data_IF_407259827331
#
_entry.id   IF_407259827331
#
_cell.length_a   1.000
_cell.length_b   1.000
_cell.length_c   1.000
_cell.angle_alpha   90.00
_cell.angle_beta   90.00
_cell.angle_gamma   90.00
#
_symmetry.space_group_name_H-M   'P 1'
#
loop_
_entity.id
_entity.type
_entity.pdbx_description
1 polymer ?
#
# COMPACT_ATOMS: atom_id res chain seq x y z
N UNK A 1 -36.30 -56.04 -33.94
CA UNK A 1 -35.59 -57.19 -34.46
C UNK A 1 -33.91 -56.68 -34.79
N UNK A 2 -33.27 -56.84 -33.94
CA UNK A 2 -31.85 -56.02 -34.66
C UNK A 2 -31.15 -55.95 -33.12
N UNK A 3 -30.81 -56.67 -32.28
CA UNK A 3 -29.53 -56.72 -31.29
C UNK A 3 -28.22 -57.15 -31.85
N UNK A 4 -27.35 -56.37 -31.62
CA UNK A 4 -25.56 -56.56 -31.09
C UNK A 4 -25.49 -55.65 -30.46
N UNK A 5 -24.99 -56.47 -29.44
CA UNK A 5 -23.42 -56.11 -28.18
C UNK A 5 -22.49 -55.69 -29.02
N UNK A 6 -21.79 -55.02 -27.44
CA UNK A 6 -20.74 -54.69 -26.46
C UNK A 6 -19.23 -54.54 -27.49
N UNK A 7 -18.40 -53.78 -27.29
CA UNK A 7 -17.38 -54.15 -26.43
C UNK A 7 -16.58 -52.84 -25.96
N UNK A 8 -16.04 -52.20 -24.86
CA UNK A 8 -15.32 -51.43 -24.04
C UNK A 8 -13.81 -51.62 -24.15
N UNK A 9 -13.07 -50.72 -24.75
CA UNK A 9 -11.98 -50.66 -24.93
C UNK A 9 -11.33 -49.64 -23.90
N UNK A 10 -11.06 -49.92 -22.75
CA UNK A 10 -10.02 -48.76 -21.90
C UNK A 10 -8.69 -48.57 -22.26
N UNK A 11 -8.37 -47.46 -22.26
CA UNK A 11 -6.81 -47.08 -22.50
C UNK A 11 -6.45 -46.76 -21.71
N UNK A 12 -5.80 -47.34 -20.98
CA UNK A 12 -4.74 -46.30 -19.86
C UNK A 12 -3.67 -45.62 -20.67
N UNK A 13 -3.74 -44.14 -19.66
CA UNK A 13 -2.53 -43.70 -19.88
C UNK A 13 -0.92 -43.93 -19.99
N UNK A 14 -0.26 -43.70 -20.69
CA UNK A 14 1.26 -44.10 -20.79
C UNK A 14 2.40 -43.47 -19.67
N UNK A 15 2.56 -44.26 -18.93
CA UNK A 15 3.67 -44.31 -17.46
C UNK A 15 4.95 -43.30 -18.48
N UNK A 16 5.10 -42.33 -17.44
CA UNK A 16 6.25 -41.61 -17.82
C UNK A 16 7.67 -42.16 -16.91
N UNK A 17 8.43 -43.06 -17.16
CA UNK A 17 9.31 -43.75 -17.17
C UNK A 17 10.41 -42.43 -16.25
N UNK A 18 10.84 -42.35 -15.25
CA UNK A 18 11.42 -41.69 -13.99
C UNK A 18 13.00 -42.24 -14.73
N UNK A 19 13.97 -41.72 -15.42
CA UNK A 19 15.29 -41.39 -15.58
C UNK A 19 15.92 -41.34 -13.94
N UNK A 20 16.81 -42.42 -13.46
CA UNK A 20 17.58 -41.94 -12.27
C UNK A 20 18.75 -40.93 -12.73
N UNK A 21 18.93 -40.20 -11.50
CA UNK A 21 20.51 -39.71 -12.07
C UNK A 21 21.18 -40.16 -11.13
N UNK A 22 22.73 -40.49 -11.29
CA UNK A 22 23.29 -40.80 -10.65
C UNK A 22 23.70 -40.17 -9.48
N UNK A 23 23.77 -40.54 -8.40
CA UNK A 23 24.35 -40.31 -6.90
C UNK A 23 25.76 -39.68 -7.26
N UNK A 24 26.33 -38.21 -6.63
CA UNK A 24 27.62 -37.75 -6.82
C UNK A 24 28.26 -38.16 -5.34
N UNK A 25 29.48 -38.99 -5.34
CA UNK A 25 29.88 -39.17 -4.39
C UNK A 25 30.62 -38.12 -3.45
N UNK A 26 30.53 -38.02 -1.86
CA UNK A 26 31.16 -37.18 -0.95
C UNK A 26 31.96 -37.24 -1.05
N UNK A 27 33.56 -36.55 -1.17
CA UNK A 27 34.41 -36.21 -0.73
C UNK A 27 34.52 -35.33 0.46
N UNK A 28 35.07 -36.63 1.61
CA UNK A 28 35.49 -35.61 2.69
C UNK A 28 36.23 -34.47 2.97
N UNK A 29 35.66 -33.46 3.67
CA UNK A 29 36.59 -32.19 4.26
C UNK A 29 36.08 -32.30 5.67
N UNK A 30 37.54 -32.71 6.05
CA UNK A 30 37.63 -32.78 7.61
C UNK A 30 37.35 -31.12 8.73
N UNK A 31 36.89 -30.73 10.40
CA UNK A 31 36.16 -29.78 10.66
C UNK A 31 37.45 -29.03 11.10
N UNK A 32 37.40 -28.24 10.58
CA UNK A 32 38.68 -27.12 11.38
C UNK A 32 37.85 -26.58 12.73
N UNK A 33 38.62 -26.85 13.54
CA UNK A 33 38.60 -26.66 14.81
C UNK A 33 39.35 -24.92 15.18
N UNK A 34 38.40 -24.26 15.44
CA UNK A 34 38.85 -22.68 15.58
C UNK A 34 38.81 -22.84 17.10
N UNK A 35 39.26 -23.35 17.99
CA UNK A 35 39.46 -22.36 19.48
C UNK A 35 39.61 -21.22 19.61
N UNK A 36 39.02 -20.30 19.38
CA UNK A 36 39.38 -18.77 20.38
C UNK A 36 38.97 -18.55 21.36
N UNK A 37 39.14 -18.59 22.35
CA UNK A 37 39.37 -18.17 23.87
C UNK A 37 39.54 -16.38 23.43
N UNK A 38 38.09 -15.93 23.95
CA UNK A 38 38.23 -14.35 24.15
C UNK A 38 37.77 -13.78 25.74
N UNK A 39 39.16 -13.74 26.77
CA UNK A 39 38.75 -13.15 27.76
C UNK A 39 38.01 -11.87 27.59
N UNK A 40 36.82 -12.09 28.34
CA UNK A 40 35.87 -10.55 28.89
C UNK A 40 36.60 -10.09 30.12
N UNK A 41 36.92 -9.02 29.73
CA UNK A 41 36.86 -8.11 30.23
C UNK A 41 35.93 -7.36 30.97
N UNK A 42 36.18 -6.62 32.46
CA UNK A 42 35.20 -6.68 32.93
C UNK A 42 35.44 -5.20 33.30
N UNK A 43 34.02 -4.44 32.63
CA UNK A 43 33.81 -3.12 32.51
C UNK A 43 32.86 -2.64 33.68
N UNK A 44 33.94 -1.86 34.45
CA UNK A 44 33.01 -1.24 35.86
C UNK A 44 32.06 -0.44 35.43
N UNK A 45 31.17 -0.12 36.61
CA UNK A 45 29.91 0.88 36.20
C UNK A 45 30.11 1.91 36.36
N UNK A 46 29.83 2.88 35.79
CA UNK A 46 29.85 4.53 35.57
C UNK A 46 28.24 4.83 36.31
N UNK A 47 28.57 5.18 37.83
CA UNK A 47 27.37 5.72 38.29
C UNK A 47 27.57 7.47 38.36
N UNK A 48 26.49 7.77 37.13
CA UNK A 48 26.03 9.11 37.36
C UNK A 48 24.89 9.23 37.14
N UNK A 49 24.17 9.33 38.51
CA UNK A 49 22.69 10.30 38.56
C UNK A 49 22.41 11.52 38.60
N UNK A 50 21.51 11.67 37.15
CA UNK A 50 20.91 12.73 37.19
C UNK A 50 19.84 13.47 37.53
N UNK A 51 19.57 14.97 38.92
CA UNK A 51 18.18 14.86 39.39
C UNK A 51 17.17 15.13 38.54
N UNK A 52 16.03 14.68 39.38
CA UNK A 52 14.88 14.41 38.56
C UNK A 52 14.32 16.24 38.25
N UNK A 53 13.97 16.42 36.60
CA UNK A 53 13.06 17.50 36.54
C UNK A 53 12.17 17.48 37.03
N UNK A 54 11.61 18.95 37.78
CA UNK A 54 10.14 19.51 38.57
C UNK A 54 9.66 19.63 37.56
N UNK A 55 8.42 18.55 37.21
CA UNK A 55 7.11 18.89 36.20
C UNK A 55 6.46 19.96 37.00
N UNK A 56 6.25 21.05 36.39
CA UNK A 56 5.33 22.48 36.55
C UNK A 56 4.09 22.50 36.15
N UNK A 57 3.10 22.47 37.05
CA UNK A 57 1.78 21.90 37.24
C UNK A 57 1.08 22.61 36.25
N UNK A 58 -0.06 22.82 34.78
CA UNK A 58 -1.02 23.84 34.33
C UNK A 58 -1.63 24.54 34.87
N UNK A 59 -1.93 25.66 34.72
CA UNK A 59 -2.70 26.62 34.56
C UNK A 59 -4.12 26.01 34.93
N UNK A 60 -5.33 26.20 35.74
CA UNK A 60 -6.88 26.56 35.33
C UNK A 60 -7.52 26.58 34.64
N UNK A 61 -8.47 26.13 33.76
CA UNK A 61 -8.67 27.07 32.90
C UNK A 61 -10.53 27.39 33.25
N UNK A 62 -10.52 28.90 33.38
CA UNK A 62 -11.63 29.29 34.17
C UNK A 62 -12.60 29.24 33.09
N UNK A 63 -13.71 29.29 33.35
CA UNK A 63 -15.09 28.81 32.67
C UNK A 63 -15.41 30.35 31.75
N UNK A 64 -15.79 29.56 30.63
CA UNK A 64 -17.06 30.64 30.00
C UNK A 64 -17.66 30.10 29.25
N UNK A 65 -18.57 29.91 29.54
CA UNK A 65 -20.14 29.08 28.66
C UNK A 65 -20.44 30.71 26.99
N UNK A 66 -20.17 29.90 26.02
CA UNK A 66 -20.84 30.32 24.92
C UNK A 66 -21.10 29.22 23.89
N UNK A 67 -22.59 29.63 23.79
CA UNK A 67 -23.61 28.59 22.70
C UNK A 67 -22.79 28.32 21.81
N UNK A 68 -22.73 27.09 21.46
CA UNK A 68 -22.29 26.77 19.73
C UNK A 68 -23.43 27.02 19.02
N UNK A 69 -23.72 28.01 17.82
CA UNK A 69 -24.69 28.29 16.99
C UNK A 69 -24.10 26.98 16.03
N UNK A 70 -24.48 25.97 15.26
CA UNK A 70 -24.04 25.07 14.12
C UNK A 70 -24.27 25.87 12.91
N UNK A 71 -23.33 26.14 12.28
CA UNK A 71 -23.11 26.93 11.21
C UNK A 71 -23.08 25.87 10.08
N UNK A 72 -23.72 24.98 9.23
CA UNK A 72 -24.10 24.07 7.82
C UNK A 72 -22.57 24.43 7.65
N UNK A 73 -21.39 23.57 7.24
CA UNK A 73 -20.79 23.96 6.05
C UNK A 73 -20.39 24.92 5.15
N UNK A 74 -19.31 25.42 6.10
CA UNK A 74 -17.84 26.48 4.86
C UNK A 74 -16.97 25.25 4.57
N UNK A 75 -16.75 24.90 2.83
CA UNK A 75 -16.27 24.33 2.57
C UNK A 75 -14.82 24.55 2.59
N UNK A 76 -14.36 24.05 3.38
CA UNK A 76 -12.31 24.16 3.66
C UNK A 76 -11.54 24.77 2.51
N UNK A 77 -11.26 25.87 2.41
CA UNK A 77 -10.37 26.19 1.22
C UNK A 77 -9.14 26.09 1.29
N UNK A 78 -8.65 24.19 0.46
CA UNK A 78 -7.88 24.39 0.39
C UNK A 78 -6.43 25.83 0.13
N UNK A 79 -4.84 25.22 0.39
CA UNK A 79 -3.88 26.62 -0.16
C UNK A 79 -3.78 26.51 -1.75
N UNK A 80 -3.59 27.95 -1.96
CA UNK A 80 -3.80 27.76 -3.60
C UNK A 80 -2.73 27.00 -4.15
N UNK A 81 -2.66 26.12 -4.85
CA UNK A 81 -1.96 25.44 -6.12
C UNK A 81 -0.73 26.56 -6.48
N UNK A 82 0.38 26.30 -6.83
CA UNK A 82 1.79 26.69 -7.54
C UNK A 82 1.28 27.40 -8.62
N UNK A 83 -0.08 27.16 -9.08
CA UNK A 83 -0.10 28.52 -10.18
C UNK A 83 -1.04 29.54 -10.05
N UNK A 84 -1.14 29.92 -8.68
CA UNK A 84 -1.89 30.87 -8.09
C UNK A 84 -3.57 30.60 -8.26
N UNK A 85 -4.36 29.16 -8.70
CA UNK A 85 -5.76 29.26 -9.16
C UNK A 85 -6.21 28.35 -7.65
N UNK A 86 -7.75 28.57 -7.26
CA UNK A 86 -8.07 27.75 -6.06
C UNK A 86 -8.74 26.62 -7.10
N UNK A 87 -8.09 25.26 -6.83
CA UNK A 87 -8.52 24.22 -7.41
C UNK A 87 -10.43 23.93 -6.88
N UNK A 88 -11.62 23.44 -7.52
CA UNK A 88 -12.36 23.05 -7.29
C UNK A 88 -12.74 22.06 -7.63
N UNK A 89 -13.26 21.21 -6.45
CA UNK A 89 -13.13 20.02 -6.30
C UNK A 89 -14.23 19.43 -7.61
N UNK A 90 -15.35 20.06 -7.94
CA UNK A 90 -16.55 19.50 -8.46
C UNK A 90 -16.30 20.03 -10.32
N UNK A 91 -15.63 20.76 -10.38
CA UNK A 91 -15.65 21.06 -11.64
C UNK A 91 -15.05 20.48 -12.16
N UNK A 92 -13.13 20.44 -11.02
CA UNK A 92 -12.09 19.67 -11.15
C UNK A 92 -12.70 17.83 -12.13
N UNK A 93 -13.26 17.36 -10.83
CA UNK A 93 -13.66 16.26 -11.30
C UNK A 93 -14.74 15.76 -12.55
N UNK A 94 -15.19 16.83 -12.82
CA UNK A 94 -16.45 16.39 -13.78
C UNK A 94 -15.70 16.84 -15.23
N UNK A 95 -14.73 17.58 -15.09
CA UNK A 95 -13.31 17.87 -16.54
C UNK A 95 -12.81 16.61 -16.18
N UNK A 96 -12.33 15.83 -15.11
CA UNK A 96 -11.04 14.49 -15.20
C UNK A 96 -11.92 12.92 -15.47
N UNK A 97 -13.67 12.93 -15.35
CA UNK A 97 -14.52 12.31 -15.55
C UNK A 97 -14.50 11.72 -17.26
N UNK A 98 -14.24 12.83 -17.89
CA UNK A 98 -14.38 12.90 -19.42
C UNK A 98 -12.82 12.16 -20.01
N UNK A 99 -11.69 12.57 -19.20
CA UNK A 99 -10.93 12.15 -19.43
C UNK A 99 -10.08 10.72 -19.27
N UNK A 100 -9.19 9.74 -19.94
CA UNK A 100 -8.10 8.66 -20.11
C UNK A 100 -7.66 8.72 -18.81
N UNK A 101 -6.95 7.50 -18.08
CA UNK A 101 -6.07 7.59 -17.49
C UNK A 101 -4.65 8.16 -17.48
N UNK A 102 -3.65 8.06 -18.22
CA UNK A 102 -2.72 8.59 -19.00
C UNK A 102 -3.10 10.92 -19.12
N UNK A 103 -4.03 11.20 -19.47
CA UNK A 103 -4.58 12.44 -19.75
C UNK A 103 -4.95 13.32 -17.84
N UNK A 104 -5.77 12.03 -17.04
CA UNK A 104 -5.92 12.37 -15.91
C UNK A 104 -4.05 13.06 -15.13
N UNK A 105 -3.29 12.14 -15.71
CA UNK A 105 -1.67 12.23 -14.69
C UNK A 105 -1.50 13.68 -15.75
N UNK A 106 -1.38 13.86 -16.82
CA UNK A 106 -1.47 15.03 -17.72
C UNK A 106 -1.77 16.56 -16.71
N UNK A 107 -2.92 16.07 -16.84
CA UNK A 107 -3.52 17.35 -15.81
C UNK A 107 -3.68 17.35 -14.52
N UNK A 108 -2.99 16.35 -13.69
CA UNK A 108 -2.21 16.58 -12.54
C UNK A 108 -1.27 17.08 -12.49
N UNK A 109 -0.27 17.33 -13.20
CA UNK A 109 1.00 17.77 -13.36
C UNK A 109 1.03 19.04 -13.81
N UNK A 110 0.32 19.70 -14.59
CA UNK A 110 0.12 20.60 -14.94
C UNK A 110 -0.48 21.69 -13.94
N UNK A 111 -1.62 20.88 -13.28
CA UNK A 111 -2.52 21.70 -12.56
C UNK A 111 -1.37 21.79 -10.56
N UNK A 112 -0.32 20.99 -10.20
CA UNK A 112 0.21 20.46 -9.04
C UNK A 112 1.76 20.95 -9.12
N UNK A 113 2.14 20.11 -10.41
CA UNK A 113 3.71 20.54 -10.81
C UNK A 113 4.63 19.64 -10.01
N UNK A 114 5.82 19.58 -9.38
CA UNK A 114 6.24 18.84 -8.81
C UNK A 114 5.81 18.53 -7.32
N UNK A 115 4.48 18.77 -7.00
CA UNK A 115 3.76 18.90 -6.22
C UNK A 115 2.93 17.20 -6.17
N UNK A 116 3.02 17.03 -7.60
CA UNK A 116 2.37 15.55 -7.89
C UNK A 116 3.53 14.44 -7.50
N UNK A 117 2.93 13.41 -6.39
CA UNK A 117 3.18 12.18 -5.82
C UNK A 117 2.67 11.22 -6.50
N UNK A 118 3.43 9.45 -6.30
CA UNK A 118 2.04 8.14 -6.81
C UNK A 118 2.66 7.57 -5.29
N UNK A 119 1.30 6.68 -4.82
CA UNK A 119 1.51 6.10 -3.86
C UNK A 119 0.96 4.55 -4.38
N UNK A 120 2.03 3.54 -3.72
CA UNK A 120 1.88 2.18 -4.23
C UNK A 120 1.71 1.08 -3.03
N UNK A 121 1.11 0.44 -2.79
CA UNK A 121 1.05 -0.94 -1.81
C UNK A 121 1.96 -2.01 -2.57
N UNK A 122 2.38 -1.95 -4.09
CA UNK A 122 2.94 -2.79 -4.78
C UNK A 122 2.12 -3.89 -4.66
N UNK A 123 0.58 -3.91 -4.48
CA UNK A 123 -0.32 -5.06 -4.93
C UNK A 123 -0.61 -5.69 -5.79
N UNK A 124 -1.20 -7.11 -6.12
CA UNK A 124 -1.56 -7.77 -7.40
C UNK A 124 -1.60 -6.95 -8.94
N UNK A 125 -2.28 -5.40 -8.76
CA UNK A 125 -2.41 -4.74 -10.12
C UNK A 125 -1.50 -3.57 -10.13
N UNK A 126 -0.58 -2.88 -9.23
CA UNK A 126 -0.10 -1.71 -9.20
C UNK A 126 0.60 -1.69 -10.76
N UNK A 127 1.44 -2.58 -10.96
CA UNK A 127 2.39 -2.39 -12.31
C UNK A 127 1.55 -1.54 -13.15
N UNK A 128 0.16 -1.29 -13.61
CA UNK A 128 -0.52 -0.77 -14.33
C UNK A 128 -0.30 1.30 -13.80
N UNK A 129 -0.20 1.06 -12.88
CA UNK A 129 -0.45 2.73 -12.76
C UNK A 129 0.83 3.11 -12.70
N UNK A 130 2.11 2.13 -12.37
CA UNK A 130 3.72 2.52 -11.98
C UNK A 130 3.98 2.19 -13.56
N UNK A 131 4.07 1.86 -14.39
CA UNK A 131 3.68 2.01 -15.67
C UNK A 131 3.32 3.74 -16.18
N UNK A 132 2.31 3.83 -16.22
CA UNK A 132 1.42 5.20 -16.41
C UNK A 132 2.84 6.20 -16.22
N UNK A 133 2.65 6.10 -15.16
CA UNK A 133 3.39 7.58 -14.22
C UNK A 133 4.98 7.28 -14.63
N UNK A 134 5.58 5.91 -14.61
CA UNK A 134 6.77 6.33 -15.55
C UNK A 134 6.93 6.60 -17.29
N UNK A 135 6.01 6.07 -18.03
CA UNK A 135 5.82 6.71 -19.39
C UNK A 135 5.64 8.16 -19.40
N UNK A 136 4.78 8.66 -18.43
CA UNK A 136 4.23 9.87 -18.20
C UNK A 136 5.88 11.00 -17.71
N UNK A 137 6.47 10.45 -16.73
CA UNK A 137 7.68 11.19 -16.88
C UNK A 137 8.58 11.28 -17.79
N UNK A 138 8.97 10.31 -18.47
CA UNK A 138 9.79 9.57 -19.35
C UNK A 138 9.29 11.04 -20.66
N UNK A 139 8.08 10.79 -20.65
CA UNK A 139 7.54 11.64 -22.04
C UNK A 139 7.92 13.45 -21.42
N UNK A 140 7.22 13.53 -20.84
CA UNK A 140 7.53 14.98 -19.69
C UNK A 140 8.83 15.34 -19.17
N UNK A 141 9.90 14.40 -19.16
CA UNK A 141 10.82 14.85 -18.82
C UNK A 141 11.14 14.89 -17.67
N UNK A 142 10.02 14.89 -16.96
CA UNK A 142 9.69 15.26 -15.57
C UNK A 142 10.15 13.96 -14.55
N UNK A 143 10.22 14.20 -12.83
CA UNK A 143 10.36 13.16 -11.93
C UNK A 143 8.57 13.36 -11.14
N UNK A 144 8.38 11.94 -11.00
CA UNK A 144 7.14 11.81 -10.03
C UNK A 144 7.12 10.74 -8.94
N UNK A 145 7.71 11.57 -7.88
CA UNK A 145 8.22 10.38 -6.76
C UNK A 145 7.36 9.56 -6.68
N UNK A 146 7.18 8.33 -6.55
CA UNK A 146 6.60 6.75 -5.83
C UNK A 146 7.07 6.63 -4.57
N UNK A 147 5.76 7.01 -3.69
CA UNK A 147 5.87 6.96 -1.84
C UNK A 147 5.16 5.12 -2.03
N UNK A 148 6.29 4.35 -1.12
CA UNK A 148 5.81 2.94 -0.69
C UNK A 148 5.82 3.31 0.84
N UNK A 149 4.98 2.88 1.44
CA UNK A 149 4.82 2.15 3.07
C UNK A 149 4.84 1.13 2.95
N UNK A 150 6.54 0.58 3.09
CA UNK A 150 6.81 -0.67 4.19
C UNK A 150 6.60 -0.23 4.88
N UNK A 151 5.45 -1.17 5.83
CA UNK A 151 5.12 -1.75 6.70
C UNK A 151 5.67 -2.79 7.93
N UNK A 152 6.58 -3.48 7.20
CA UNK A 152 7.68 -4.45 8.04
C UNK A 152 6.21 -5.64 7.85
N UNK A 153 5.37 -5.45 7.50
CA UNK A 153 4.48 -6.60 7.35
C UNK A 153 4.42 -7.36 5.91
N UNK A 154 4.76 -6.47 4.85
CA UNK A 154 4.05 -7.07 3.63
C UNK A 154 4.98 -8.47 3.37
N UNK A 155 4.36 -9.35 2.66
CA UNK A 155 4.75 -10.87 2.05
C UNK A 155 6.41 -10.54 1.13
N UNK A 156 6.98 -11.62 1.64
CA UNK A 156 8.33 -11.36 0.52
C UNK A 156 7.81 -11.11 -0.95
N UNK A 157 6.73 -11.98 -1.27
CA UNK A 157 6.42 -11.95 -2.91
C UNK A 157 6.64 -10.39 -2.50
N UNK A 158 5.73 -9.53 -2.26
CA UNK A 158 5.37 -8.35 -2.29
C UNK A 158 7.30 -7.53 -2.74
N UNK A 159 7.80 -7.80 -1.75
CA UNK A 159 9.54 -7.16 -1.94
C UNK A 159 9.76 -7.60 -2.96
N UNK A 160 10.23 -8.61 -3.15
CA UNK A 160 10.58 -9.86 -4.52
C UNK A 160 10.24 -8.43 -5.77
N UNK A 161 8.40 -8.49 -5.59
CA UNK A 161 8.13 -8.21 -6.66
C UNK A 161 8.15 -6.24 -6.90
N UNK A 162 7.96 -5.46 -5.97
CA UNK A 162 8.66 -4.20 -5.85
C UNK A 162 10.10 -4.34 -6.10
N UNK A 163 11.23 -4.75 -6.06
CA UNK A 163 12.71 -4.93 -6.87
C UNK A 163 12.66 -4.54 -8.03
N UNK A 164 11.52 -6.42 -8.88
CA UNK A 164 11.40 -6.84 -10.33
C UNK A 164 10.36 -4.93 -10.93
N UNK A 165 9.51 -4.57 -10.40
CA UNK A 165 8.87 -3.60 -11.20
C UNK A 165 10.06 -2.59 -11.21
N UNK A 166 10.77 -2.41 -10.06
CA UNK A 166 12.03 -0.37 -9.48
C UNK A 166 12.90 -1.24 -10.72
N UNK A 167 13.36 -2.68 -10.89
CA UNK A 167 14.51 -2.22 -12.07
C UNK A 167 13.98 -2.45 -13.34
N UNK A 168 12.71 -2.85 -13.83
CA UNK A 168 12.23 -2.75 -15.21
C UNK A 168 11.71 -0.97 -15.27
N UNK A 169 11.03 -0.63 -14.51
CA UNK A 169 10.42 0.81 -15.15
C UNK A 169 11.65 1.68 -14.57
N UNK A 170 12.65 1.54 -13.21
CA UNK A 170 13.14 2.68 -13.36
C UNK A 170 12.63 4.67 -12.57
N UNK A 171 11.55 3.25 -11.87
CA UNK A 171 10.92 5.19 -11.09
C UNK A 171 11.62 5.67 -10.17
N UNK A 172 11.29 6.53 -9.63
CA UNK A 172 11.72 7.64 -8.44
C UNK A 172 11.37 6.81 -7.08
N UNK A 173 11.49 5.59 -6.65
CA UNK A 173 10.60 5.36 -5.30
C UNK A 173 11.01 5.85 -4.10
N UNK A 174 10.13 6.16 -3.49
CA UNK A 174 10.58 6.60 -1.95
C UNK A 174 10.04 5.89 -0.86
N UNK A 175 10.61 4.52 -0.22
CA UNK A 175 10.27 3.95 0.63
C UNK A 175 10.26 4.46 1.54
N UNK A 176 8.85 4.07 2.65
CA UNK A 176 9.00 4.99 4.09
C UNK A 176 8.27 3.80 4.54
N UNK A 177 9.24 4.04 6.35
CA UNK A 177 8.68 3.33 7.23
C UNK A 177 8.17 3.89 8.32
N UNK A 178 7.09 3.11 9.43
CA UNK A 178 7.01 4.39 10.17
C UNK A 178 7.60 4.39 11.31
N UNK A 179 8.07 5.34 12.29
CA UNK A 179 8.96 5.57 13.25
C UNK A 179 9.11 4.74 14.48
N UNK A 180 8.28 4.13 14.53
CA UNK A 180 8.33 3.02 15.69
C UNK A 180 8.38 1.54 14.98
N UNK A 181 9.36 0.47 14.91
CA UNK A 181 9.51 -0.51 14.24
C UNK A 181 8.75 -1.70 14.74
N UNK A 182 8.13 -2.84 14.01
CA UNK A 182 7.37 -3.86 14.19
C UNK A 182 7.38 -4.43 14.83
N UNK A 183 8.76 -4.55 15.78
CA UNK A 183 8.72 -5.40 16.87
C UNK A 183 8.94 -4.65 18.19
N UNK A 184 8.89 -3.21 18.24
CA UNK A 184 8.14 -2.27 19.49
C UNK A 184 7.00 -2.25 19.34
N UNK A 185 6.37 -1.82 18.61
CA UNK A 185 4.67 -2.03 18.11
C UNK A 185 4.52 -2.97 19.00
N UNK A 186 4.34 -4.07 18.56
CA UNK A 186 3.91 -5.58 18.84
C UNK A 186 4.43 -5.72 20.70
N UNK A 187 5.41 -5.38 21.40
CA UNK A 187 5.45 -5.24 22.41
C UNK A 187 5.05 -4.40 23.56
N UNK A 188 4.18 -2.92 22.72
CA UNK A 188 4.05 -2.11 23.38
C UNK A 188 2.23 -2.40 23.63
N UNK A 189 1.56 -2.62 22.23
CA UNK A 189 0.26 -2.67 22.29
C UNK A 189 -0.64 -3.98 21.38
N UNK A 190 0.76 -4.89 21.63
CA UNK A 190 -0.15 -6.44 21.15
C UNK A 190 -0.20 -6.24 19.80
N UNK A 191 -0.54 -7.54 19.13
CA UNK A 191 -0.76 -7.94 17.85
C UNK A 191 -2.38 -7.16 17.61
N UNK A 192 -2.15 -6.06 17.07
CA UNK A 192 -3.56 -5.07 17.34
C UNK A 192 -4.45 -5.64 15.97
N UNK A 193 -3.83 -6.53 15.38
CA UNK A 193 -4.80 -7.53 14.04
C UNK A 193 -4.94 -8.97 14.76
N UNK A 194 -4.90 -8.85 15.85
CA UNK A 194 -5.86 -10.14 16.32
C UNK A 194 -6.88 -10.10 17.45
N UNK A 195 -6.23 -9.13 17.47
CA UNK A 195 -7.73 -8.84 18.62
C UNK A 195 -9.16 -8.50 18.07
N UNK A 196 -9.71 -8.70 16.72
CA UNK A 196 -10.95 -8.67 16.31
C UNK A 196 -11.61 -6.86 16.27
N UNK A 197 -10.92 -6.37 17.25
CA UNK A 197 -11.78 -4.67 17.29
C UNK A 197 -11.44 -3.76 15.80
N UNK A 198 -12.42 -3.31 15.74
CA UNK A 198 -11.72 -2.31 14.75
C UNK A 198 -11.23 -0.78 15.28
N UNK A 199 -11.26 -0.42 16.35
CA UNK A 199 -10.26 0.51 17.01
C UNK A 199 -8.52 -0.04 17.32
N UNK A 200 -8.40 -1.20 17.45
CA UNK A 200 -6.89 -1.33 17.11
C UNK A 200 -6.67 -1.71 15.69
N UNK A 201 -7.43 -2.23 14.95
CA UNK A 201 -7.20 -2.09 13.38
C UNK A 201 -6.77 -0.64 12.85
N UNK A 202 -7.75 0.62 13.35
CA UNK A 202 -7.21 1.71 12.78
C UNK A 202 -6.17 2.17 13.60
N UNK A 203 -5.99 1.94 15.12
CA UNK A 203 -4.60 2.47 15.64
C UNK A 203 -3.29 1.33 14.79
N UNK A 204 -3.58 0.54 14.45
CA UNK A 204 -2.76 -0.42 13.57
C UNK A 204 -2.38 0.22 11.85
N UNK A 205 -3.69 0.71 11.66
CA UNK A 205 -3.30 1.60 10.23
C UNK A 205 -2.64 2.76 10.35
N UNK A 206 -2.87 3.30 11.13
CA UNK A 206 -2.75 4.79 11.77
C UNK A 206 -1.36 4.60 11.77
N UNK A 207 -0.37 4.21 12.95
CA UNK A 207 0.89 3.71 13.52
C UNK A 207 1.91 3.31 11.90
N UNK A 208 0.73 2.59 11.20
CA UNK A 208 1.74 1.44 9.87
C UNK A 208 1.48 1.99 8.79
N UNK A 209 0.51 2.53 8.36
CA UNK A 209 0.30 3.29 7.23
C UNK A 209 0.12 4.74 7.21
N UNK A 210 -0.63 5.21 7.65
CA UNK A 210 -1.01 6.68 7.72
C UNK A 210 0.16 7.97 8.19
N UNK A 211 0.38 7.74 9.26
CA UNK A 211 1.35 8.75 9.90
C UNK A 211 2.79 8.54 9.10
N UNK A 212 3.49 7.53 8.77
CA UNK A 212 4.42 7.12 7.58
C UNK A 212 4.06 8.32 6.71
N UNK A 213 2.86 7.72 5.94
CA UNK A 213 2.82 8.19 4.36
C UNK A 213 2.63 9.92 4.51
N UNK A 214 1.83 10.91 5.72
CA UNK A 214 1.54 12.15 5.84
C UNK A 214 2.63 12.65 6.20
N UNK A 215 3.84 11.89 6.20
CA UNK A 215 5.23 12.22 6.75
C UNK A 215 5.89 12.44 5.70
N UNK A 216 5.60 11.75 4.64
CA UNK A 216 6.09 11.37 3.51
C UNK A 216 5.77 12.58 2.57
N UNK A 217 4.28 12.56 2.90
CA UNK A 217 3.62 13.86 1.52
C UNK A 217 4.60 15.45 2.75
N UNK A 218 4.62 15.83 3.65
CA UNK A 218 5.08 16.97 4.09
C UNK A 218 6.53 16.67 3.93
N UNK A 219 7.45 16.03 4.15
CA UNK A 219 8.89 16.06 3.32
C UNK A 219 9.07 16.34 2.28
N UNK A 220 8.32 15.51 1.05
CA UNK A 220 8.30 16.05 -0.36
C UNK A 220 8.05 17.01 -1.11
N UNK A 221 6.61 17.80 -0.20
CA UNK A 221 6.08 18.66 -0.47
C UNK A 221 4.83 18.57 -1.29
N UNK A 222 4.13 17.35 -1.28
CA UNK A 222 3.00 16.70 -1.96
C UNK A 222 1.86 17.62 -1.81
N UNK A 223 1.26 18.07 -2.90
CA UNK A 223 -0.17 18.42 -3.07
C UNK A 223 -1.67 17.87 -3.32
N UNK A 224 -0.78 17.25 -4.32
CA UNK A 224 -1.84 15.60 -5.07
C UNK A 224 -0.99 14.90 -5.44
N UNK A 225 -1.88 13.38 -4.57
CA UNK A 225 -1.12 12.05 -4.63
C UNK A 225 -2.33 11.22 -5.48
N UNK A 226 -1.51 10.56 -6.81
CA UNK A 226 -1.98 9.42 -7.61
C UNK A 226 -2.21 8.37 -6.84
N UNK A 227 -3.10 7.05 -6.96
CA UNK A 227 -3.61 5.84 -6.36
C UNK A 227 -4.32 5.10 -6.96
N UNK A 228 -3.85 3.97 -7.32
CA UNK A 228 -4.66 2.70 -8.35
C UNK A 228 -5.66 2.56 -7.38
N UNK A 229 -6.90 3.31 -6.87
CA UNK A 229 -7.98 2.64 -6.87
C UNK A 229 -8.78 2.59 -7.99
N UNK A 230 -9.55 1.84 -8.69
CA UNK A 230 -10.91 1.88 -9.46
C UNK A 230 -12.06 1.66 -8.34
N UNK A 231 -13.25 2.22 -9.01
CA UNK A 231 -14.54 1.98 -8.87
C UNK A 231 -14.91 0.53 -8.32
N UNK A 232 -14.35 -0.53 -9.25
CA UNK A 232 -14.79 -1.94 -9.84
C UNK A 232 -14.19 -2.57 -8.14
N UNK A 233 -13.68 -1.78 -7.11
CA UNK A 233 -13.43 -2.78 -6.19
C UNK A 233 -14.18 -2.85 -5.12
N UNK A 234 -14.94 -2.14 -4.48
CA UNK A 234 -15.89 -1.89 -3.58
C UNK A 234 -17.01 -1.00 -4.32
N UNK A 235 -18.56 -0.88 -3.26
CA UNK A 235 -19.34 -0.04 -3.49
C UNK A 235 -18.96 1.57 -3.00
N UNK A 236 -18.30 1.30 -1.84
CA UNK A 236 -17.62 2.54 -1.39
C UNK A 236 -16.67 3.27 -2.38
N UNK A 237 -15.26 2.65 -2.96
CA UNK A 237 -15.03 3.02 -4.26
C UNK A 237 -15.70 3.39 -5.48
N UNK A 238 -16.70 3.00 -5.62
CA UNK A 238 -17.59 3.22 -6.83
C UNK A 238 -18.07 4.65 -6.81
N UNK A 239 -18.74 5.30 -5.13
CA UNK A 239 -18.92 6.61 -5.18
C UNK A 239 -17.98 7.75 -5.16
N UNK A 240 -17.04 7.24 -5.13
CA UNK A 240 -15.64 8.01 -5.29
C UNK A 240 -15.42 8.76 -6.36
N UNK A 241 -15.11 10.33 -6.06
CA UNK A 241 -14.98 10.76 -7.33
C UNK A 241 -13.60 10.98 -8.08
N UNK A 242 -13.49 11.26 -9.34
CA UNK A 242 -11.62 11.31 -9.89
C UNK A 242 -10.72 11.86 -9.33
N UNK A 243 -10.97 13.24 -8.49
CA UNK A 243 -10.56 14.18 -7.31
C UNK A 243 -10.95 14.62 -6.79
N UNK A 244 -10.60 14.50 -5.06
CA UNK A 244 -11.08 14.44 -3.76
C UNK A 244 -9.98 14.96 -2.85
N UNK A 245 -10.35 16.48 -2.37
CA UNK A 245 -9.81 16.71 -0.71
C UNK A 245 -9.86 15.32 0.14
N UNK A 246 -8.62 14.79 0.62
CA UNK A 246 -8.34 13.92 1.62
C UNK A 246 -7.05 13.95 2.50
N UNK A 247 -7.21 14.37 3.34
CA UNK A 247 -6.30 14.80 4.57
C UNK A 247 -5.60 15.93 4.18
N UNK A 248 -6.20 17.34 3.76
CA UNK A 248 -5.88 18.63 3.82
C UNK A 248 -4.82 18.36 2.32
N UNK A 249 -5.15 17.41 1.24
CA UNK A 249 -4.49 17.38 0.06
C UNK A 249 -5.76 16.85 -0.90
N UNK A 250 -4.55 16.47 -1.88
CA UNK A 250 -5.74 16.47 -3.60
C UNK A 250 -5.11 14.52 -3.41
N UNK A 251 -6.52 14.07 -3.59
CA UNK A 251 -6.33 12.48 -4.14
C UNK A 251 -6.73 12.33 -5.37
N UNK A 252 -6.06 11.90 -6.40
CA UNK A 252 -6.29 11.80 -7.75
C UNK A 252 -6.17 10.47 -8.11
N UNK A 253 -7.30 9.46 -8.71
CA UNK A 253 -7.99 8.21 -9.14
C UNK A 253 -7.78 7.86 -10.66
N UNK A 254 -6.74 7.71 -10.99
CA UNK A 254 -6.51 7.77 -12.92
C UNK A 254 -7.06 6.70 -12.82
N UNK A 255 -7.07 5.63 -12.33
CA UNK A 255 -7.85 4.50 -12.91
C UNK A 255 -9.16 3.93 -12.35
N UNK A 256 -9.82 4.88 -11.86
CA UNK A 256 -12.10 4.69 -11.20
C UNK A 256 -12.22 4.39 -11.85
N UNK A 257 -12.67 4.58 -13.07
CA UNK A 257 -13.25 3.76 -13.95
C UNK A 257 -12.67 2.68 -14.83
N UNK A 258 -11.85 1.92 -14.73
CA UNK A 258 -11.02 0.34 -15.12
C UNK A 258 -11.27 -0.78 -14.34
N UNK A 259 -12.11 -1.37 -15.22
CA UNK A 259 -12.49 -2.66 -14.65
C UNK A 259 -11.56 -3.23 -14.27
N UNK A 260 -11.68 -5.06 -14.08
CA UNK A 260 -10.30 -5.88 -13.84
C UNK A 260 -9.85 -6.48 -15.36
N UNK A 261 -10.93 -6.41 -16.33
CA UNK A 261 -10.44 -7.10 -17.82
C UNK A 261 -9.66 -5.71 -18.35
N UNK A 262 -9.79 -4.22 -18.42
CA UNK A 262 -9.15 -3.23 -18.06
C UNK A 262 -7.25 -3.38 -18.29
N UNK A 263 -7.42 -3.87 -16.46
CA UNK A 263 -6.10 -3.95 -16.17
C UNK A 263 -5.09 -4.95 -16.37
N UNK A 264 -5.90 -5.88 -16.84
CA UNK A 264 -5.51 -7.28 -17.22
C UNK A 264 -4.85 -7.27 -18.96
N UNK A 265 -5.97 -6.98 -19.32
CA UNK A 265 -5.13 -6.01 -20.93
C UNK A 265 -4.28 -5.60 -21.11
N UNK A 266 -4.40 -4.52 -20.05
CA UNK A 266 -2.85 -3.72 -20.26
C UNK A 266 -1.61 -4.02 -19.32
N UNK A 267 -1.66 -5.00 -18.64
CA UNK A 267 -0.20 -5.86 -18.18
C UNK A 267 -0.28 -6.88 -19.16
N UNK A 268 -0.84 -7.71 -20.15
CA UNK A 268 -0.79 -8.34 -21.30
C UNK A 268 0.08 -7.48 -22.39
N UNK A 269 -0.69 -6.47 -22.94
CA UNK A 269 -0.18 -5.56 -23.84
C UNK A 269 1.15 -4.93 -23.50
N UNK A 270 1.77 -4.81 -22.61
CA UNK A 270 2.78 -3.95 -21.95
C UNK A 270 3.83 -4.97 -21.08
N UNK A 271 2.96 -6.30 -21.49
CA UNK A 271 4.19 -7.15 -20.72
C UNK A 271 5.13 -7.11 -19.49
N UNK A 272 4.02 -6.80 -18.63
CA UNK A 272 4.26 -6.62 -17.38
C UNK A 272 4.22 -7.76 -16.28
N UNK A 273 5.20 -7.81 -15.25
CA UNK A 273 4.87 -8.91 -14.62
C UNK A 273 4.27 -8.66 -13.95
N UNK A 274 3.59 -10.24 -13.29
CA UNK A 274 2.19 -9.95 -12.46
C UNK A 274 2.43 -10.08 -10.74
N UNK A 275 2.35 -9.64 -9.88
CA UNK A 275 2.32 -10.23 -8.80
C UNK A 275 2.59 -12.18 -8.41
N UNK A 276 3.30 -12.07 -8.10
CA UNK A 276 3.50 -13.64 -7.42
C UNK A 276 2.57 -14.75 -6.65
N UNK A 277 1.64 -13.35 -5.59
CA UNK A 277 0.61 -14.11 -5.19
C UNK A 277 -0.79 -14.27 -5.79
N UNK A 278 -0.83 -13.66 -6.99
CA UNK A 278 -1.82 -13.52 -8.64
C UNK A 278 -2.25 -14.83 -8.48
N UNK A 279 -0.90 -16.18 -8.87
CA UNK A 279 -0.95 -17.31 -9.00
C UNK A 279 -1.56 -18.23 -8.03
N UNK A 280 -1.34 -17.73 -6.88
CA UNK A 280 -1.91 -18.46 -5.54
C UNK A 280 -3.28 -17.86 -4.87
N UNK A 281 -3.95 -17.95 -5.92
CA UNK A 281 -5.16 -17.41 -6.14
C UNK A 281 -5.73 -15.65 -5.50
N UNK A 282 -4.51 -14.98 -5.05
CA UNK A 282 -4.58 -13.31 -4.36
C UNK A 282 -5.47 -12.56 -5.57
N UNK A 283 -6.33 -12.16 -5.15
CA UNK A 283 -7.09 -10.75 -6.05
C UNK A 283 -6.75 -9.63 -5.22
N UNK A 284 -6.15 -9.56 -4.31
CA UNK A 284 -5.95 -8.50 -3.29
C UNK A 284 -4.69 -8.54 -2.35
N UNK A 285 -3.74 -7.84 -1.99
CA UNK A 285 -2.62 -7.97 -1.18
C UNK A 285 -2.05 -6.62 -0.45
N UNK A 286 -1.79 -6.77 0.67
CA UNK A 286 -1.58 -5.78 1.50
C UNK A 286 -0.60 -7.17 2.69
N UNK A 287 -0.48 -6.44 3.97
CA UNK A 287 0.27 -6.82 5.15
C UNK A 287 0.12 -8.54 5.20
N UNK A 288 0.69 -9.36 5.40
CA UNK A 288 0.72 -10.75 4.90
C UNK A 288 -0.79 -11.25 6.35
N UNK A 289 -0.56 -10.51 7.43
CA UNK A 289 -1.46 -11.09 8.50
C UNK A 289 -3.25 -10.46 8.27
N UNK A 290 -3.51 -9.49 7.02
CA UNK A 290 -4.70 -8.98 6.64
C UNK A 290 -4.60 -9.23 5.25
N UNK A 291 -4.49 -10.34 4.58
CA UNK A 291 -4.71 -11.01 3.70
C UNK A 291 -4.99 -12.20 3.47
N UNK A 292 -5.64 -12.64 3.08
CA UNK A 292 -6.26 -13.97 2.25
C UNK A 292 -6.65 -14.13 0.76
N UNK A 293 -6.16 -15.40 0.12
CA UNK A 293 -6.70 -15.72 -1.38
C UNK A 293 -8.01 -15.41 -1.12
N UNK A 294 -8.87 -15.72 -2.56
CA UNK A 294 -9.87 -15.84 -2.64
C UNK A 294 -10.38 -17.60 -2.67
N UNK A 295 -11.24 -17.27 -1.70
CA UNK A 295 -11.96 -19.08 -1.33
C UNK A 295 -13.04 -19.29 -2.16
N UNK A 296 -13.19 -18.56 -3.34
CA UNK A 296 -14.96 -18.99 -4.05
C UNK A 296 -16.00 -18.42 -3.41
N UNK A 297 -16.21 -18.26 -2.17
CA UNK A 297 -17.47 -17.29 -1.70
C UNK A 297 -16.71 -16.05 -1.32
N UNK A 298 -15.76 -15.53 -0.71
CA UNK A 298 -14.81 -14.35 -0.28
C UNK A 298 -13.86 -13.89 -1.64
N UNK A 299 -14.03 -12.92 -2.39
CA UNK A 299 -13.22 -12.56 -2.98
C UNK A 299 -12.93 -10.87 -3.01
N UNK A 300 -11.87 -11.08 -3.85
CA UNK A 300 -11.34 -9.30 -3.62
C UNK A 300 -10.88 -8.42 -2.34
N UNK A 301 -12.04 -7.25 -2.07
CA UNK A 301 -11.07 -6.63 -0.42
C UNK A 301 -12.04 -7.17 0.59
N UNK A 302 -13.19 -8.04 0.39
CA UNK A 302 -14.01 -8.81 1.26
C UNK A 302 -13.22 -9.98 2.51
N UNK A 303 -11.82 -10.19 1.87
CA UNK A 303 -10.73 -11.46 1.31
C UNK A 303 -9.46 -10.37 2.81
N UNK A 304 -9.89 -8.93 3.23
CA UNK A 304 -8.91 -7.90 3.67
C UNK A 304 -9.66 -8.27 5.00
N UNK A 305 -8.47 -8.08 6.29
CA UNK A 305 -8.97 -7.96 7.52
C UNK A 305 -10.14 -9.19 8.17
N UNK A 306 -10.06 -10.61 7.53
CA UNK A 306 -11.03 -11.42 7.86
C UNK A 306 -12.59 -10.85 7.83
N UNK A 307 -12.48 -9.86 6.61
CA UNK A 307 -14.54 -9.32 6.53
C UNK A 307 -14.48 -7.91 7.11
N UNK A 308 -13.83 -7.51 8.61
CA UNK A 308 -14.11 -7.03 9.50
C UNK A 308 -13.55 -5.64 8.67
N UNK A 309 -12.94 -5.09 7.98
CA UNK A 309 -12.70 -3.61 6.94
C UNK A 309 -12.42 -3.73 5.89
N UNK A 310 -12.51 -3.49 4.91
CA UNK A 310 -12.38 -3.63 3.32
C UNK A 310 -11.15 -2.11 3.24
N UNK A 311 -11.49 -1.36 3.66
CA UNK A 311 -9.93 -0.32 3.58
C UNK A 311 -9.40 0.19 4.68
N UNK A 312 -7.66 0.31 4.26
CA UNK A 312 -6.71 0.91 5.26
C UNK A 312 -6.46 1.70 5.72
N UNK A 313 -7.77 2.68 5.83
CA UNK A 313 -7.54 4.32 6.23
C UNK A 313 -6.97 5.49 5.34
N UNK A 314 -5.88 5.07 4.33
CA UNK A 314 -5.52 5.66 3.41
C UNK A 314 -6.30 6.81 2.59
N UNK A 315 -7.64 6.50 2.21
CA UNK A 315 -8.16 6.82 1.20
C UNK A 315 -9.38 7.69 2.40
N UNK A 316 -9.44 7.68 3.50
CA UNK A 316 -10.47 8.00 4.24
C UNK A 316 -10.52 9.51 4.79
N UNK A 317 -11.63 10.13 4.37
CA UNK A 317 -11.17 11.62 5.12
C UNK A 317 -11.43 11.27 6.67
N UNK A 318 -10.50 11.79 7.55
CA UNK A 318 -10.90 12.22 8.56
C UNK A 318 -9.99 11.56 10.11
N UNK A 319 -8.81 10.93 9.49
CA UNK A 319 -7.99 10.24 9.95
C UNK A 319 -6.91 10.91 10.62
N UNK A 320 -7.04 12.65 10.26
CA UNK A 320 -6.29 13.73 11.27
C UNK A 320 -6.74 13.62 12.68
N UNK A 321 -5.99 13.48 13.40
CA UNK A 321 -6.41 13.54 14.71
C UNK A 321 -6.55 15.75 14.94
N UNK A 322 -7.99 15.14 15.52
CA UNK A 322 -8.14 16.33 16.05
C UNK A 322 -7.38 16.71 17.10
N UNK A 323 -5.97 18.02 17.17
CA UNK A 323 -5.33 17.98 17.36
C UNK A 323 -5.35 17.85 19.83
N UNK A 324 -4.12 17.23 20.36
CA UNK A 324 -4.12 17.38 21.19
C UNK A 324 -3.08 18.78 21.42
#
# INVERSE_FOLDING_TARGET
LGIHERNPTQGQPPRVMMRAMPSLVSTGRSPINVSASASFDAVAPVAAAAPPLSLASPPDPGGADAGVAVVAGAGASMPPDGCGGVVDAAASSAQLEALDAPARLDWAYRTFGAGLALTTSFGIQSAVLLHMVREFAQRSGVRVPVIWVDTGYLPPETYRYAEQLQELLGFDLRAVQATMSAARMEALHGRLWESGTLEDLELYNRLRKVEPLDRAFRDLGVRCWASGVRGSQTDHRRAMPPLQAVRGLWSLRPLLNWSRKDVFYYIEQHGLPQHPLFEQGYSTVGDWHTSAPDDGTTSGRDTRFGGLKQECGIHLPGLMGEGI
#
